data_IF_542040352675
#
_entry.id   IF_542040352675
#
_cell.length_a   1.000
_cell.length_b   1.000
_cell.length_c   1.000
_cell.angle_alpha   90.00
_cell.angle_beta   90.00
_cell.angle_gamma   90.00
#
_symmetry.space_group_name_H-M   'P 1'
#
loop_
_entity.id
_entity.type
_entity.pdbx_description
1 polymer ?
#
# COMPACT_ATOMS: atom_id res chain seq x y z
N UNK A 1 -11.22 -6.26 19.90
CA UNK A 1 -9.49 -5.92 18.71
C UNK A 1 -10.18 -5.46 17.51
N UNK A 2 -10.06 -4.25 17.58
CA UNK A 2 -9.98 -3.65 15.81
C UNK A 2 -8.89 -4.50 14.90
N UNK A 3 -9.33 -5.38 13.89
CA UNK A 3 -8.06 -5.88 13.29
C UNK A 3 -8.05 -4.58 12.25
N UNK A 4 -6.65 -4.63 12.41
CA UNK A 4 -6.24 -3.54 11.06
C UNK A 4 -5.75 -4.39 9.75
N UNK A 5 -6.59 -3.68 8.68
CA UNK A 5 -6.48 -4.37 7.29
C UNK A 5 -5.74 -2.92 6.59
N UNK A 6 -4.90 -3.40 6.09
CA UNK A 6 -3.22 -2.90 5.40
C UNK A 6 -2.64 -3.28 4.35
N UNK A 7 -2.55 -3.09 3.50
CA UNK A 7 -2.01 -3.42 2.15
C UNK A 7 -0.53 -2.68 2.20
N UNK A 8 0.36 -4.14 2.00
CA UNK A 8 1.84 -4.17 1.31
C UNK A 8 2.10 -3.38 0.08
N UNK A 9 2.40 -2.76 -0.33
CA UNK A 9 2.50 -1.69 -1.39
C UNK A 9 3.94 -1.99 -2.28
N UNK A 10 4.61 -2.87 -1.92
CA UNK A 10 6.19 -3.42 -1.93
C UNK A 10 7.12 -2.78 -1.09
N UNK A 11 8.28 -3.83 -0.69
CA UNK A 11 9.42 -3.29 -0.17
C UNK A 11 8.81 -3.06 1.47
N UNK A 12 8.12 -3.62 1.98
CA UNK A 12 7.77 -3.74 3.53
C UNK A 12 7.29 -1.97 3.72
N UNK A 13 6.53 -1.48 2.39
CA UNK A 13 5.87 -0.52 3.01
C UNK A 13 4.01 -0.54 2.74
N UNK A 14 3.50 -0.38 3.66
CA UNK A 14 2.19 -0.38 4.01
C UNK A 14 1.34 0.86 3.74
N UNK A 15 -0.18 0.13 3.57
CA UNK A 15 -1.35 1.55 3.48
C UNK A 15 -2.28 1.04 4.77
N UNK A 16 -2.94 1.62 4.68
CA UNK A 16 -4.33 1.12 5.70
C UNK A 16 -5.39 1.09 4.86
N UNK A 17 -5.81 -0.01 4.43
CA UNK A 17 -6.94 -0.10 3.62
C UNK A 17 -8.06 1.15 3.41
N UNK A 18 -8.59 1.07 4.54
CA UNK A 18 -9.73 2.61 5.07
C UNK A 18 -9.27 3.79 4.19
N UNK A 19 -7.73 3.66 3.89
CA UNK A 19 -7.20 5.12 3.53
C UNK A 19 -7.16 5.07 1.91
N UNK A 20 -7.13 4.17 1.68
CA UNK A 20 -7.22 4.00 -0.14
C UNK A 20 -8.54 4.54 -0.90
N UNK A 21 -8.44 5.38 -1.78
CA UNK A 21 -9.40 5.49 -2.49
C UNK A 21 -9.32 5.01 -3.74
N UNK A 22 -8.34 4.71 -4.34
CA UNK A 22 -7.94 3.85 -5.83
C UNK A 22 -6.41 3.36 -6.16
N UNK A 23 -6.42 2.44 -6.98
CA UNK A 23 -4.89 2.35 -7.63
C UNK A 23 -4.79 2.19 -8.92
N UNK A 24 -3.92 3.18 -9.67
CA UNK A 24 -4.34 2.67 -10.67
C UNK A 24 -2.58 2.85 -11.52
N UNK A 25 -2.74 2.46 -13.09
CA UNK A 25 -1.17 2.20 -13.56
C UNK A 25 -0.54 3.72 -13.73
N UNK A 26 0.86 3.39 -14.00
CA UNK A 26 1.54 5.17 -13.63
C UNK A 26 1.70 5.41 -15.16
N UNK A 27 1.37 4.51 -15.85
CA UNK A 27 1.36 5.11 -17.09
C UNK A 27 0.37 6.01 -18.33
N UNK A 28 -0.68 6.11 -17.12
CA UNK A 28 -2.18 7.15 -17.84
C UNK A 28 -1.30 8.73 -17.69
N UNK A 29 -2.39 9.15 -18.32
CA UNK A 29 -1.42 11.02 -18.17
C UNK A 29 -2.22 11.53 -16.49
N UNK A 30 -3.84 11.16 -16.47
CA UNK A 30 -4.35 11.38 -14.76
C UNK A 30 -3.18 11.12 -13.86
N UNK A 31 -2.61 9.76 -13.94
CA UNK A 31 -1.95 9.42 -13.31
C UNK A 31 -0.34 10.31 -13.07
N UNK A 32 0.39 10.63 -14.11
CA UNK A 32 1.19 11.74 -14.34
C UNK A 32 1.24 12.71 -13.78
N UNK A 33 -0.33 13.77 -13.81
CA UNK A 33 -0.43 14.94 -13.65
C UNK A 33 -0.86 14.96 -12.12
N UNK A 34 -1.11 13.72 -11.47
CA UNK A 34 -1.32 13.84 -10.06
C UNK A 34 -0.13 13.39 -9.14
N UNK A 35 0.95 12.86 -9.88
CA UNK A 35 2.08 13.00 -9.81
C UNK A 35 3.19 14.01 -9.19
N UNK A 36 3.13 15.01 -10.29
CA UNK A 36 3.15 16.30 -10.63
C UNK A 36 2.56 17.21 -9.20
N UNK A 37 1.52 16.75 -9.27
CA UNK A 37 0.94 17.55 -8.10
C UNK A 37 1.18 17.51 -6.80
N UNK A 38 1.26 16.13 -6.51
CA UNK A 38 1.86 15.79 -4.92
C UNK A 38 2.87 15.97 -5.26
N UNK A 39 3.83 16.22 -5.91
CA UNK A 39 5.62 16.12 -6.16
C UNK A 39 4.80 17.99 -5.57
N UNK A 40 4.67 18.50 -6.42
CA UNK A 40 4.76 20.18 -6.03
C UNK A 40 3.99 20.21 -4.73
N UNK A 41 2.82 19.69 -4.04
CA UNK A 41 2.62 20.02 -2.71
C UNK A 41 2.58 19.40 -1.51
N UNK A 42 3.94 18.06 -1.49
CA UNK A 42 4.63 17.74 -0.80
C UNK A 42 3.94 16.86 -0.12
N UNK A 43 2.77 16.16 -1.07
CA UNK A 43 1.98 14.87 -0.96
C UNK A 43 2.45 13.84 -1.32
N UNK A 44 3.71 13.75 -1.91
CA UNK A 44 4.24 12.46 -2.40
C UNK A 44 4.99 11.61 -2.00
N UNK A 45 4.39 10.59 -1.51
CA UNK A 45 5.63 9.22 -0.99
C UNK A 45 5.97 7.98 -2.56
N UNK A 46 7.59 7.56 -2.03
CA UNK A 46 7.66 6.74 -2.84
C UNK A 46 8.30 6.00 -2.01
N UNK A 47 7.33 4.63 -2.34
CA UNK A 47 7.37 2.94 -2.01
C UNK A 47 8.35 2.24 -3.48
N UNK A 48 8.77 2.72 -4.06
CA UNK A 48 9.41 2.06 -5.55
C UNK A 48 10.84 1.51 -4.95
N UNK A 49 11.26 1.71 -3.89
CA UNK A 49 12.87 1.97 -3.32
C UNK A 49 13.80 1.89 -4.86
N UNK A 50 13.90 2.78 -5.64
CA UNK A 50 14.67 3.23 -6.77
C UNK A 50 14.02 2.37 -8.03
N UNK A 51 13.42 1.25 -8.00
CA UNK A 51 12.66 0.32 -9.34
C UNK A 51 11.44 1.32 -9.92
N UNK A 52 11.45 0.82 -11.12
CA UNK A 52 10.53 1.88 -12.30
C UNK A 52 9.13 1.02 -11.41
N UNK A 53 8.35 2.57 -11.48
CA UNK A 53 7.29 3.18 -10.82
C UNK A 53 5.84 2.15 -12.25
N UNK A 54 5.57 1.42 -10.90
CA UNK A 54 4.16 0.58 -12.26
C UNK A 54 2.90 1.27 -11.75
N UNK A 55 2.50 1.63 -10.57
CA UNK A 55 1.75 2.01 -9.71
C UNK A 55 1.16 3.12 -9.27
N UNK A 56 0.28 4.17 -9.25
CA UNK A 56 0.32 5.33 -8.13
C UNK A 56 -1.19 4.84 -7.10
N UNK A 57 -0.85 4.85 -5.92
CA UNK A 57 -1.84 4.54 -4.89
C UNK A 57 -2.60 5.87 -4.62
N UNK A 58 -3.83 6.00 -4.18
CA UNK A 58 -4.43 7.67 -4.14
C UNK A 58 -5.05 7.61 -2.88
N UNK A 59 -4.78 7.97 -2.31
CA UNK A 59 -5.56 7.99 -0.24
C UNK A 59 -6.76 9.61 -0.04
N UNK A 60 -7.52 8.66 1.05
CA UNK A 60 -8.57 10.01 0.85
C UNK A 60 -7.84 11.15 1.67
N UNK A 61 -6.21 11.18 2.34
CA UNK A 61 -5.95 12.97 2.56
C UNK A 61 -5.12 13.23 1.43
N UNK A 62 -5.44 13.09 0.14
CA UNK A 62 -4.56 13.49 -1.04
C UNK A 62 -2.94 12.85 -1.09
N UNK A 63 -2.46 12.23 -0.18
CA UNK A 63 -1.24 11.64 -0.13
C UNK A 63 -1.55 10.79 -1.74
N UNK A 64 -0.15 10.42 -2.39
CA UNK A 64 -0.10 9.62 -3.54
C UNK A 64 1.02 8.60 -3.22
N UNK A 65 0.86 6.98 -3.15
CA UNK A 65 1.92 6.50 -3.38
C UNK A 65 2.60 5.94 -4.44
N UNK A 66 4.12 6.41 -4.65
CA UNK A 66 4.26 5.74 -5.86
C UNK A 66 4.69 4.23 -5.35
N UNK A 67 4.46 3.26 -6.33
CA UNK A 67 5.09 1.48 -5.88
C UNK A 67 5.50 0.70 -7.21
N UNK A 68 6.09 0.40 -7.06
CA UNK A 68 6.78 -0.78 -8.11
C UNK A 68 6.03 -2.13 -8.52
N UNK A 69 4.93 -2.40 -7.83
CA UNK A 69 4.04 -3.34 -7.72
C UNK A 69 3.12 -2.54 -8.95
N UNK A 70 2.69 -3.91 -9.89
CA UNK A 70 1.12 -3.68 -11.17
C UNK A 70 0.25 -3.18 -9.90
N UNK A 71 -0.43 -2.43 -10.74
CA UNK A 71 -2.17 -2.51 -10.18
C UNK A 71 -2.96 -3.77 -9.50
N UNK A 72 -2.60 -4.75 -11.13
CA UNK A 72 -3.70 -6.29 -11.42
C UNK A 72 -3.02 -6.50 -9.97
N UNK A 73 -1.58 -6.50 -9.21
CA UNK A 73 -1.17 -7.68 -8.56
C UNK A 73 -1.58 -6.88 -6.80
N UNK A 74 -1.38 -5.62 -7.15
CA UNK A 74 -2.16 -5.05 -5.96
C UNK A 74 -3.95 -5.08 -5.81
N UNK A 75 -4.21 -4.79 -6.59
CA UNK A 75 -6.15 -5.66 -6.59
C UNK A 75 -6.41 -6.93 -6.50
N UNK A 76 -5.27 -7.60 -6.97
CA UNK A 76 -5.70 -9.03 -5.93
C UNK A 76 -5.21 -9.38 -4.43
N UNK A 77 -4.55 -8.71 -3.92
CA UNK A 77 -3.87 -8.48 -2.62
C UNK A 77 -5.05 -7.94 -1.86
N UNK A 78 -6.22 -6.96 -2.27
CA UNK A 78 -7.23 -6.32 -1.75
C UNK A 78 -7.81 -7.54 -1.75
N UNK A 79 -8.00 -8.31 -2.53
CA UNK A 79 -9.31 -9.78 -2.29
C UNK A 79 -8.46 -10.54 -1.42
N UNK A 80 -7.38 -10.57 -0.94
CA UNK A 80 -7.03 -11.52 0.15
C UNK A 80 -7.32 -10.98 1.47
N UNK A 81 -7.46 -12.09 2.44
CA UNK A 81 -7.75 -11.91 4.01
C UNK A 81 -6.68 -11.88 4.48
N UNK A 82 -5.10 -11.77 3.57
CA UNK A 82 -3.71 -11.83 4.39
C UNK A 82 -3.37 -10.26 4.81
N UNK A 83 -4.39 -9.19 4.28
CA UNK A 83 -4.19 -7.83 5.17
C UNK A 83 -4.53 -7.44 6.20
N UNK A 84 -4.15 -8.42 7.16
CA UNK A 84 -4.57 -8.62 8.99
C UNK A 84 -3.39 -8.21 9.15
N UNK A 85 -3.11 -6.74 9.60
CA UNK A 85 -1.63 -7.04 10.87
C UNK A 85 -2.65 -6.78 11.91
N UNK A 86 -2.43 -8.04 12.89
CA UNK A 86 -2.54 -8.09 14.18
C UNK A 86 -0.98 -7.37 14.73
N UNK A 87 -1.51 -7.22 15.62
CA UNK A 87 -0.15 -6.27 16.73
C UNK A 87 0.70 -7.23 17.23
N UNK A 88 2.13 -7.14 16.95
CA UNK A 88 3.56 -7.78 17.04
C UNK A 88 3.33 -8.74 18.04
N UNK A 89 2.56 -8.41 19.15
CA UNK A 89 2.35 -9.36 20.45
C UNK A 89 1.45 -10.50 20.55
N UNK A 90 0.48 -10.67 19.47
CA UNK A 90 -0.36 -12.08 18.70
C UNK A 90 0.23 -13.14 18.30
N UNK A 91 1.62 -12.22 17.60
CA UNK A 91 2.18 -12.99 16.25
C UNK A 91 3.46 -14.22 17.07
N UNK A 92 3.21 -13.33 18.11
CA UNK A 92 4.35 -14.54 19.19
C UNK A 92 4.28 -15.48 20.07
N UNK A 93 2.61 -15.21 20.50
CA UNK A 93 1.71 -16.11 21.23
C UNK A 93 1.25 -16.95 20.41
N UNK A 94 0.78 -16.74 19.36
CA UNK A 94 0.62 -18.17 18.15
C UNK A 94 2.07 -18.54 17.68
N UNK A 95 2.57 -18.43 17.73
CA UNK A 95 4.51 -19.28 17.39
C UNK A 95 4.38 -20.28 18.44
N UNK A 96 4.45 -19.58 19.89
CA UNK A 96 4.70 -20.24 21.16
C UNK A 96 3.62 -21.94 20.98
N UNK A 97 2.38 -21.34 20.78
CA UNK A 97 1.33 -21.90 20.85
C UNK A 97 1.49 -23.40 19.73
N UNK A 98 2.27 -23.17 18.34
CA UNK A 98 2.10 -23.74 17.20
C UNK A 98 3.53 -24.91 17.60
N UNK A 99 4.15 -24.37 18.75
CA UNK A 99 5.90 -25.22 19.21
C UNK A 99 5.86 -26.09 20.37
N UNK A 100 4.56 -26.20 20.98
CA UNK A 100 4.15 -27.26 21.98
C UNK A 100 3.24 -27.94 21.70
#
# INVERSE_FOLDING_TARGET
MEDYFALNIGFSNIILLPKIVGIMSSDSAGARRLRSEAKTNSMLADATMGRKTRSIILTTSGHIFLSAIRPESLGKRLEKKDNLIAKEEELEDIKSSELD
#
